data_IF_634159202802
#
_entry.id   IF_634159202802
#
_cell.length_a   1.000
_cell.length_b   1.000
_cell.length_c   1.000
_cell.angle_alpha   90.00
_cell.angle_beta   90.00
_cell.angle_gamma   90.00
#
_symmetry.space_group_name_H-M   'P 1'
#
loop_
_entity.id
_entity.type
_entity.pdbx_description
1 polymer ?
#
# COMPACT_ATOMS: atom_id res chain seq x y z
N UNK A 1 -12.76 -8.79 -12.20
CA UNK A 1 -14.24 -8.70 -11.97
C UNK A 1 -15.21 -8.34 -13.27
N UNK A 2 -16.27 -9.19 -13.46
CA UNK A 2 -16.48 -8.62 -14.91
C UNK A 2 -17.60 -7.68 -14.71
N UNK A 3 -18.10 -7.73 -13.77
CA UNK A 3 -18.88 -6.16 -13.43
C UNK A 3 -18.28 -5.06 -13.80
N UNK A 4 -17.09 -5.07 -14.07
CA UNK A 4 -16.18 -3.86 -13.85
C UNK A 4 -16.15 -3.33 -15.47
N UNK A 5 -16.68 -4.21 -16.31
CA UNK A 5 -16.29 -4.10 -18.03
C UNK A 5 -17.54 -3.37 -18.78
N UNK A 6 -18.39 -3.08 -17.96
CA UNK A 6 -19.81 -2.54 -18.75
C UNK A 6 -19.26 -0.64 -18.38
N UNK A 7 -20.04 0.08 -19.51
CA UNK A 7 -19.82 1.37 -19.47
C UNK A 7 -20.66 2.09 -18.33
N UNK A 8 -20.06 2.75 -17.75
CA UNK A 8 -21.42 3.28 -16.17
C UNK A 8 -22.22 4.58 -16.62
N UNK A 9 -23.12 4.93 -16.92
CA UNK A 9 -23.04 6.38 -16.94
C UNK A 9 -23.25 7.38 -15.60
N UNK A 10 -23.15 6.25 -14.71
CA UNK A 10 -23.09 7.84 -13.23
C UNK A 10 -21.53 8.32 -13.44
N UNK A 11 -20.81 8.33 -14.51
CA UNK A 11 -19.52 9.07 -13.92
C UNK A 11 -20.44 10.68 -14.13
N UNK A 12 -20.82 10.64 -15.20
CA UNK A 12 -21.93 11.90 -15.28
C UNK A 12 -22.23 12.86 -13.89
N UNK A 13 -22.67 11.66 -13.29
CA UNK A 13 -23.00 12.12 -11.70
C UNK A 13 -21.92 12.12 -10.59
N UNK A 14 -21.30 10.96 -9.99
CA UNK A 14 -19.82 11.66 -9.54
C UNK A 14 -18.71 12.23 -10.24
N UNK A 15 -18.85 12.25 -11.47
CA UNK A 15 -17.12 12.63 -12.00
C UNK A 15 -15.93 12.66 -11.75
N UNK A 16 -16.55 11.38 -10.89
CA UNK A 16 -14.83 10.46 -10.75
C UNK A 16 -14.06 9.81 -12.47
N UNK A 17 -12.91 10.43 -12.34
CA UNK A 17 -12.29 9.89 -13.50
C UNK A 17 -12.26 8.11 -13.33
N UNK A 18 -12.13 7.11 -14.67
CA UNK A 18 -12.37 5.96 -14.43
C UNK A 18 -11.03 5.21 -13.60
N UNK A 19 -9.84 5.84 -13.67
CA UNK A 19 -8.76 5.25 -12.93
C UNK A 19 -8.63 5.42 -11.18
N UNK A 20 -9.48 6.43 -10.92
CA UNK A 20 -10.19 6.89 -9.73
C UNK A 20 -10.90 6.32 -9.34
N UNK A 21 -11.98 5.76 -9.97
CA UNK A 21 -13.18 5.36 -9.68
C UNK A 21 -12.08 3.92 -8.95
N UNK A 22 -11.37 2.94 -9.57
CA UNK A 22 -10.91 1.88 -9.72
C UNK A 22 -10.37 1.97 -8.17
N UNK A 23 -9.37 3.07 -8.11
CA UNK A 23 -8.57 3.13 -7.24
C UNK A 23 -9.01 3.00 -5.79
N UNK A 24 -10.08 3.93 -5.99
CA UNK A 24 -10.94 4.76 -4.43
C UNK A 24 -11.70 3.15 -3.69
N UNK A 25 -12.05 2.68 -5.18
CA UNK A 25 -13.31 1.48 -4.77
C UNK A 25 -12.30 0.28 -3.91
N UNK A 26 -11.12 0.16 -4.65
CA UNK A 26 -9.45 -0.58 -3.73
C UNK A 26 -9.60 -0.32 -1.95
N UNK A 27 -9.14 1.16 -2.02
CA UNK A 27 -9.12 1.63 -0.84
C UNK A 27 -10.60 2.08 -0.27
N UNK A 28 -11.73 2.01 -0.41
CA UNK A 28 -12.74 2.09 0.15
C UNK A 28 -13.15 -0.14 0.64
N UNK A 29 -12.80 -0.71 0.02
CA UNK A 29 -12.43 -2.01 0.16
C UNK A 29 -11.71 -2.29 1.40
N UNK A 30 -10.44 -1.92 1.63
CA UNK A 30 -9.85 -2.05 2.69
C UNK A 30 -9.63 -1.64 3.85
N UNK A 31 -10.41 0.15 3.83
CA UNK A 31 -11.02 0.56 4.85
C UNK A 31 -12.18 -0.38 5.49
N UNK A 32 -12.60 -0.96 4.94
CA UNK A 32 -14.18 -1.98 4.94
C UNK A 32 -15.26 -1.29 4.83
N UNK A 33 -15.23 -0.09 4.18
CA UNK A 33 -16.83 1.00 3.98
C UNK A 33 -17.16 0.40 1.95
N UNK A 34 -16.63 -0.61 2.02
CA UNK A 34 -17.24 -0.87 0.53
C UNK A 34 -19.14 -1.09 0.32
N UNK A 35 -19.45 -0.98 1.63
CA UNK A 35 -20.95 -0.94 1.80
C UNK A 35 -21.37 0.17 1.69
N UNK A 36 -20.73 1.27 1.83
CA UNK A 36 -20.87 2.82 1.67
C UNK A 36 -20.72 3.34 0.40
N UNK A 37 -20.20 2.63 -0.80
CA UNK A 37 -19.63 2.94 -2.10
C UNK A 37 -20.75 4.13 -2.60
N UNK A 38 -21.98 3.88 -2.77
CA UNK A 38 -22.85 5.11 -3.26
C UNK A 38 -22.70 6.10 -2.19
N UNK A 39 -22.58 6.18 -1.51
CA UNK A 39 -22.35 7.64 -0.37
C UNK A 39 -20.91 8.00 -0.54
N UNK A 40 -19.75 7.27 -0.96
CA UNK A 40 -18.34 7.65 -1.48
C UNK A 40 -18.86 8.30 -2.70
N UNK A 41 -19.42 7.86 -3.50
CA UNK A 41 -19.48 8.54 -4.68
C UNK A 41 -19.81 9.99 -4.93
N UNK A 42 -21.31 9.74 -4.23
CA UNK A 42 -21.89 11.11 -3.89
C UNK A 42 -21.07 11.92 -2.97
N UNK A 43 -20.49 12.02 -2.10
CA UNK A 43 -19.40 12.70 -1.30
C UNK A 43 -18.50 13.02 -2.28
N UNK A 44 -17.31 12.31 -3.29
CA UNK A 44 -16.64 12.39 -4.16
C UNK A 44 -16.97 14.38 -4.80
N UNK A 45 -18.61 13.90 -5.17
CA UNK A 45 -18.82 14.73 -6.35
C UNK A 45 -18.99 15.88 -5.48
N UNK A 46 -19.46 16.01 -3.98
CA UNK A 46 -19.58 17.01 -3.47
C UNK A 46 -18.50 17.75 -2.83
N UNK A 47 -17.49 17.01 -2.49
CA UNK A 47 -15.85 17.52 -2.27
C UNK A 47 -15.25 18.29 -3.22
N UNK A 48 -15.90 17.79 -4.64
CA UNK A 48 -15.07 18.51 -5.91
C UNK A 48 -16.12 19.40 -5.77
N UNK A 49 -17.00 19.70 -5.49
CA UNK A 49 -17.94 20.89 -5.59
C UNK A 49 -17.32 21.76 -4.17
N UNK A 50 -16.93 21.61 -3.24
CA UNK A 50 -16.77 21.89 -1.94
C UNK A 50 -15.07 22.62 -2.24
N UNK A 51 -14.27 21.57 -2.64
CA UNK A 51 -12.85 22.54 -2.93
C UNK A 51 -12.82 23.31 -4.51
N UNK A 52 -13.83 23.94 -5.23
CA UNK A 52 -14.23 24.51 -6.10
C UNK A 52 -14.05 24.63 -7.24
N UNK A 53 -14.97 23.56 -7.63
CA UNK A 53 -15.12 22.53 -8.72
C UNK A 53 -13.68 22.24 -9.50
N UNK A 54 -12.64 22.07 -8.83
CA UNK A 54 -11.76 21.19 -9.30
C UNK A 54 -11.59 20.86 -10.37
N UNK A 55 -10.55 20.51 -11.66
CA UNK A 55 -10.69 19.62 -12.66
C UNK A 55 -9.76 18.57 -12.20
N UNK A 56 -10.34 17.19 -12.20
CA UNK A 56 -10.28 15.93 -12.08
C UNK A 56 -9.47 15.26 -12.42
N UNK A 57 -8.12 15.31 -12.47
CA UNK A 57 -6.90 14.72 -12.91
C UNK A 57 -5.64 14.84 -12.31
N UNK A 58 -5.06 13.46 -12.17
CA UNK A 58 -3.97 13.23 -11.46
C UNK A 58 -3.22 14.55 -11.20
N UNK A 59 -2.78 15.19 -10.12
CA UNK A 59 -2.85 14.36 -8.67
C UNK A 59 -4.20 14.52 -7.66
N UNK A 60 -4.94 15.66 -8.20
CA UNK A 60 -6.47 16.57 -7.73
C UNK A 60 -7.61 15.54 -7.49
N UNK A 61 -7.58 14.36 -8.37
CA UNK A 61 -8.49 13.78 -8.57
C UNK A 61 -8.43 12.19 -6.98
N UNK A 62 -7.20 12.17 -6.53
CA UNK A 62 -7.08 11.36 -5.54
C UNK A 62 -6.80 12.51 -4.51
N UNK A 63 -6.77 13.72 -4.17
CA UNK A 63 -6.83 14.54 -3.02
C UNK A 63 -8.26 14.50 -2.71
N UNK A 64 -9.53 14.32 -4.58
CA UNK A 64 -10.68 14.66 -4.25
C UNK A 64 -11.06 13.75 -3.43
N UNK A 65 -10.77 12.29 -3.46
CA UNK A 65 -11.10 10.66 -3.34
C UNK A 65 -10.92 10.60 -1.59
N UNK A 66 -9.73 11.08 -1.66
CA UNK A 66 -9.02 11.23 0.16
C UNK A 66 -10.09 11.54 1.10
N UNK A 67 -10.19 13.06 0.99
CA UNK A 67 -11.35 13.80 1.74
C UNK A 67 -12.60 13.16 1.41
N UNK A 68 -13.50 12.97 0.24
CA UNK A 68 -14.64 11.75 -0.05
C UNK A 68 -14.38 10.65 1.33
N UNK A 69 -13.45 9.92 1.55
CA UNK A 69 -13.11 8.73 1.81
C UNK A 69 -13.18 9.07 3.24
N UNK A 70 -12.55 10.06 3.97
CA UNK A 70 -12.49 10.81 5.20
C UNK A 70 -13.36 11.10 6.07
N UNK A 71 -14.33 11.79 5.23
CA UNK A 71 -15.91 12.75 5.69
C UNK A 71 -16.65 11.65 5.65
N UNK A 72 -16.76 10.42 4.95
CA UNK A 72 -17.81 9.28 4.85
C UNK A 72 -17.08 8.30 5.61
N UNK A 73 -16.11 8.46 6.57
CA UNK A 73 -15.16 7.08 7.61
C UNK A 73 -15.73 7.88 8.67
N UNK A 74 -15.70 9.24 9.20
CA UNK A 74 -16.06 10.06 10.21
C UNK A 74 -17.52 10.30 10.49
N UNK A 75 -18.21 10.13 9.71
CA UNK A 75 -19.52 10.46 9.30
C UNK A 75 -19.87 12.22 9.09
N UNK A 76 -18.82 12.95 8.27
CA UNK A 76 -18.94 14.04 8.21
C UNK A 76 -19.96 14.89 7.32
N UNK A 77 -20.78 16.06 7.33
CA UNK A 77 -21.16 16.78 6.71
C UNK A 77 -20.35 18.23 6.20
N UNK A 78 -20.34 18.46 4.85
CA UNK A 78 -19.79 20.20 4.55
C UNK A 78 -19.82 20.88 5.97
N UNK A 79 -20.81 21.21 6.67
CA UNK A 79 -21.22 21.90 7.45
C UNK A 79 -20.43 21.54 8.60
N UNK A 80 -20.48 19.88 8.89
CA UNK A 80 -19.27 19.41 9.90
C UNK A 80 -17.89 19.82 10.04
N UNK A 81 -17.65 19.71 8.21
CA UNK A 81 -16.21 20.09 7.88
C UNK A 81 -15.79 21.82 8.09
N UNK A 82 -16.67 22.69 8.01
CA UNK A 82 -16.63 24.03 8.18
C UNK A 82 -16.70 24.40 9.67
N UNK A 83 -17.67 23.70 10.73
CA UNK A 83 -17.63 23.77 11.96
C UNK A 83 -16.50 23.41 12.65
N UNK A 84 -16.28 22.26 12.63
CA UNK A 84 -15.24 21.63 13.55
C UNK A 84 -13.63 21.53 12.84
N UNK A 85 -13.51 22.16 11.47
CA UNK A 85 -12.15 21.89 10.85
C UNK A 85 -10.95 22.00 11.93
N UNK A 86 -11.17 23.04 13.07
CA UNK A 86 -9.99 23.28 13.63
C UNK A 86 -9.40 21.92 14.62
N UNK A 87 -10.50 21.14 14.77
CA UNK A 87 -10.08 19.86 15.02
C UNK A 87 -9.85 18.66 15.07
N UNK A 88 -10.33 18.83 13.11
CA UNK A 88 -10.29 17.85 12.11
C UNK A 88 -9.08 17.24 11.95
N UNK A 89 -7.93 16.14 12.04
CA UNK A 89 -6.82 15.96 11.46
C UNK A 89 -7.43 15.56 9.84
N UNK A 90 -7.45 16.25 8.86
CA UNK A 90 -7.52 16.05 7.64
C UNK A 90 -6.34 15.55 6.95
N UNK A 91 -6.83 14.62 5.64
CA UNK A 91 -5.53 13.47 5.24
C UNK A 91 -4.54 14.19 4.68
N UNK A 92 -2.94 13.92 4.90
CA UNK A 92 -2.35 14.79 4.39
C UNK A 92 -2.04 15.27 3.10
N UNK A 93 -2.51 14.50 2.26
CA UNK A 93 -2.79 14.74 0.81
C UNK A 93 -4.05 16.02 0.45
N UNK A 94 -4.86 15.93 1.28
CA UNK A 94 -5.76 17.34 1.44
C UNK A 94 -4.76 18.24 1.85
N UNK A 95 -4.19 18.44 2.63
CA UNK A 95 -3.41 19.22 3.20
C UNK A 95 -2.48 19.89 2.43
N UNK A 96 -1.36 18.89 1.78
CA UNK A 96 -0.34 19.09 0.76
C UNK A 96 -0.73 20.00 -0.34
N UNK A 97 -2.42 19.52 -0.60
CA UNK A 97 -3.04 20.45 -1.69
C UNK A 97 -3.37 22.01 -1.57
N UNK A 98 -3.89 21.92 -0.45
CA UNK A 98 -3.69 23.81 0.05
C UNK A 98 -2.68 24.25 0.51
N UNK A 99 -1.47 24.04 1.06
CA UNK A 99 -0.11 24.31 0.95
C UNK A 99 0.29 24.72 -0.63
N UNK A 100 -0.77 24.24 -1.71
CA UNK A 100 0.09 24.20 -2.59
C UNK A 100 0.66 23.56 -2.67
N UNK A 101 1.23 22.58 -2.39
CA UNK A 101 2.71 21.54 -3.11
C UNK A 101 2.46 20.86 -4.26
N UNK A 102 1.21 20.52 -5.04
CA UNK A 102 1.37 20.31 -6.00
C UNK A 102 0.25 21.07 -7.15
N UNK A 103 0.34 22.83 -7.01
CA UNK A 103 0.21 23.78 -7.96
C UNK A 103 -1.18 24.15 -6.99
N UNK A 104 -1.86 25.15 -8.15
CA UNK A 104 -2.62 26.22 -7.99
C UNK A 104 -3.66 25.62 -8.59
N UNK A 105 -5.06 26.03 -8.11
CA UNK A 105 -6.27 25.52 -9.19
C UNK A 105 -6.41 26.95 -10.05
N UNK A 106 -7.40 26.91 -10.98
CA UNK A 106 -7.13 27.72 -12.00
C UNK A 106 -8.34 28.97 -11.52
N UNK A 107 -8.80 28.48 -10.35
CA UNK A 107 -9.73 29.84 -9.69
C UNK A 107 -8.95 29.73 -8.34
N UNK A 108 -8.16 29.88 -8.12
CA UNK A 108 -7.42 29.19 -6.66
C UNK A 108 -7.91 28.67 -6.35
N UNK A 109 -7.49 28.71 -4.42
CA UNK A 109 -8.17 27.84 -3.43
C UNK A 109 -9.35 28.46 -2.55
N UNK A 110 -10.76 27.87 -2.46
CA UNK A 110 -11.56 28.43 -1.16
C UNK A 110 -10.97 28.70 -0.50
N UNK A 111 -10.95 29.77 0.00
CA UNK A 111 -10.06 30.79 1.03
C UNK A 111 -10.43 30.34 2.42
N UNK A 112 -11.80 30.38 2.68
CA UNK A 112 -12.12 29.83 4.21
C UNK A 112 -12.12 28.51 4.40
N UNK A 113 -11.62 27.60 3.30
CA UNK A 113 -11.48 26.06 3.71
C UNK A 113 -9.93 25.72 3.39
N UNK A 114 -9.21 26.75 3.17
CA UNK A 114 -7.73 26.48 2.97
C UNK A 114 -7.47 27.07 4.46
N UNK A 115 -8.06 28.37 4.59
CA UNK A 115 -7.43 28.64 6.28
C UNK A 115 -7.76 27.57 7.24
N UNK A 116 -8.49 26.53 7.12
CA UNK A 116 -9.17 25.74 8.05
C UNK A 116 -8.44 25.16 7.69
N UNK A 117 -7.93 24.08 6.42
CA UNK A 117 -7.73 23.06 6.15
C UNK A 117 -5.82 23.67 6.66
N UNK A 118 -5.30 24.66 6.79
CA UNK A 118 -3.93 24.70 7.11
C UNK A 118 -3.88 25.24 8.60
N UNK A 119 -4.59 25.59 9.26
CA UNK A 119 -4.40 25.70 11.02
C UNK A 119 -3.32 26.78 10.90
N UNK A 120 -3.29 27.75 10.10
CA UNK A 120 -2.62 28.82 10.43
C UNK A 120 -0.66 28.16 9.62
N UNK A 121 -0.89 27.24 8.66
CA UNK A 121 0.72 27.25 7.97
C UNK A 121 0.78 28.24 6.88
N UNK A 122 1.46 28.59 6.46
CA UNK A 122 2.13 29.90 5.22
C UNK A 122 1.46 28.51 3.96
N UNK A 123 0.87 28.82 2.85
CA UNK A 123 0.92 28.34 1.55
C UNK A 123 2.38 28.79 1.05
N UNK A 124 2.48 27.77 -0.02
CA UNK A 124 3.72 28.27 -1.02
C UNK A 124 3.18 29.20 -1.90
N UNK A 125 3.93 30.16 -2.18
CA UNK A 125 3.43 31.11 -3.49
C UNK A 125 4.55 30.44 -4.30
N UNK A 126 5.82 30.08 -4.43
CA UNK A 126 6.48 29.41 -5.58
C UNK A 126 6.30 28.21 -5.53
N UNK A 127 6.88 27.80 -7.12
CA UNK A 127 7.07 26.30 -7.43
C UNK A 127 7.62 25.13 -5.96
N UNK A 128 6.83 24.32 -5.93
CA UNK A 128 7.58 23.15 -4.58
C UNK A 128 9.12 23.10 -4.78
N UNK A 129 9.36 22.49 -5.96
CA UNK A 129 11.05 21.75 -6.01
C UNK A 129 11.77 23.35 -5.99
N UNK A 130 11.37 24.79 -5.48
CA UNK A 130 12.33 25.83 -6.06
C UNK A 130 12.73 26.12 -3.90
N UNK A 131 11.86 25.55 -3.21
CA UNK A 131 11.92 25.57 -1.81
C UNK A 131 12.39 24.66 -0.87
N UNK A 132 12.19 23.26 -2.03
CA UNK A 132 12.40 22.48 -1.18
C UNK A 132 13.88 22.06 -0.68
N UNK A 133 14.16 21.28 -0.06
CA UNK A 133 15.50 21.39 0.61
C UNK A 133 16.77 20.17 -0.47
N UNK A 134 17.50 20.68 -0.96
CA UNK A 134 18.08 19.50 -2.10
C UNK A 134 18.06 17.77 -1.10
N UNK A 135 17.94 16.91 -1.60
CA UNK A 135 18.34 15.40 -1.21
C UNK A 135 19.70 15.30 -0.86
N UNK A 136 20.28 15.10 0.51
CA UNK A 136 21.28 14.30 0.40
C UNK A 136 21.51 13.29 0.55
N UNK A 137 22.53 12.61 -0.17
CA UNK A 137 22.50 11.89 -1.35
C UNK A 137 23.61 10.62 -0.36
N UNK A 138 24.22 11.21 0.47
CA UNK A 138 24.81 10.39 1.44
C UNK A 138 24.49 9.82 2.87
N UNK A 139 23.13 10.22 3.19
CA UNK A 139 22.51 10.58 4.18
C UNK A 139 21.53 8.67 3.26
N UNK A 140 20.77 9.25 2.15
CA UNK A 140 20.30 8.27 1.27
C UNK A 140 20.80 6.78 1.16
N UNK A 141 22.25 7.01 1.19
CA UNK A 141 23.26 6.01 0.52
C UNK A 141 23.55 5.23 2.57
N UNK A 142 23.68 5.72 3.30
CA UNK A 142 23.44 5.51 4.58
C UNK A 142 21.94 4.62 4.83
N UNK A 143 21.01 4.98 4.62
CA UNK A 143 19.93 4.14 4.97
C UNK A 143 19.73 2.86 4.45
N UNK A 144 20.24 2.78 2.58
CA UNK A 144 20.20 1.87 2.16
C UNK A 144 21.20 0.89 2.63
N UNK A 145 22.57 1.16 3.19
CA UNK A 145 23.42 0.55 3.98
C UNK A 145 22.43 -0.44 5.01
N UNK A 146 22.06 0.64 5.76
CA UNK A 146 20.82 -0.06 6.89
C UNK A 146 19.95 -1.27 6.43
N UNK A 147 19.34 -1.20 5.63
CA UNK A 147 18.77 -1.83 4.42
C UNK A 147 19.04 -3.12 3.65
N UNK A 148 20.14 -3.11 3.84
CA UNK A 148 20.89 -4.32 3.11
C UNK A 148 21.55 -4.16 1.66
N UNK A 149 20.77 -2.93 1.16
CA UNK A 149 20.49 -2.41 0.02
C UNK A 149 21.72 -2.23 -1.23
N UNK A 150 21.62 -2.25 -2.27
CA UNK A 150 22.77 -1.74 -3.32
C UNK A 150 22.66 -0.28 -3.22
N UNK A 151 23.62 0.39 -3.10
CA UNK A 151 23.73 1.82 -2.94
C UNK A 151 24.50 2.56 -4.03
N UNK A 152 24.15 2.13 -5.53
CA UNK A 152 24.57 2.34 -6.92
C UNK A 152 23.78 3.85 -6.72
N UNK A 153 23.14 4.42 -7.94
CA UNK A 153 23.34 5.45 -8.44
C UNK A 153 21.51 5.51 -8.64
N UNK A 154 21.75 4.07 -9.51
CA UNK A 154 20.04 3.55 -10.21
C UNK A 154 19.06 3.40 -8.17
N UNK A 155 19.87 2.44 -7.72
CA UNK A 155 19.12 2.33 -6.11
C UNK A 155 19.15 3.68 -5.04
N UNK A 156 20.14 4.21 -5.03
CA UNK A 156 19.50 6.08 -4.44
C UNK A 156 18.67 6.69 -4.90
N UNK A 157 18.62 6.61 -6.92
CA UNK A 157 17.35 7.45 -7.09
C UNK A 157 15.91 6.68 -6.92
N UNK A 158 16.19 5.72 -7.05
CA UNK A 158 14.43 4.36 -7.24
C UNK A 158 14.40 4.77 -5.57
N UNK A 159 15.23 4.95 -4.45
CA UNK A 159 14.41 5.25 -2.90
C UNK A 159 14.29 6.28 -2.79
N UNK A 160 14.83 7.34 -3.50
CA UNK A 160 14.32 9.14 -3.51
C UNK A 160 13.29 9.15 -4.13
N UNK A 161 12.39 8.71 -4.94
CA UNK A 161 11.38 8.62 -5.99
C UNK A 161 10.31 7.76 -5.22
N UNK A 162 10.69 6.33 -5.01
CA UNK A 162 9.60 5.59 -4.29
C UNK A 162 10.39 4.90 -2.97
N UNK A 163 10.57 5.77 -2.15
CA UNK A 163 11.06 4.85 -0.96
C UNK A 163 10.26 3.48 -0.40
N UNK A 164 8.74 3.65 0.20
CA UNK A 164 8.18 2.33 0.59
C UNK A 164 8.34 1.36 -0.44
N UNK A 165 7.92 1.07 -1.98
CA UNK A 165 7.96 0.75 -3.19
C UNK A 165 9.37 -0.24 -2.62
N UNK A 166 10.47 0.29 -3.07
CA UNK A 166 11.78 0.03 -2.93
C UNK A 166 12.49 -0.82 -2.05
N UNK A 167 11.86 -0.25 -0.21
CA UNK A 167 11.46 -1.08 0.61
C UNK A 167 11.08 -2.24 1.04
N UNK A 168 10.42 -2.06 0.32
CA UNK A 168 9.12 -3.42 0.03
C UNK A 168 9.96 -4.47 -0.57
N UNK A 169 10.69 -3.55 -1.87
CA UNK A 169 11.54 -4.43 -3.19
C UNK A 169 12.65 -5.29 -2.33
N UNK A 170 14.08 -4.86 -1.54
CA UNK A 170 14.70 -4.97 -1.21
C UNK A 170 14.38 -6.32 0.15
N UNK A 171 13.33 -5.70 0.94
CA UNK A 171 12.89 -6.85 2.27
C UNK A 171 12.70 -8.37 1.05
N UNK A 172 12.19 -8.31 0.20
CA UNK A 172 11.09 -9.17 -0.53
C UNK A 172 13.03 -10.05 -1.14
N UNK A 173 13.43 -9.33 -2.18
CA UNK A 173 15.06 -9.36 -2.37
C UNK A 173 15.66 -10.36 -1.48
N UNK A 174 15.77 -9.93 -0.11
CA UNK A 174 16.35 -10.04 0.63
C UNK A 174 16.11 -11.53 1.64
N UNK A 175 14.52 -11.70 1.41
CA UNK A 175 14.00 -12.87 2.06
C UNK A 175 14.13 -13.91 0.53
N UNK A 176 13.96 -13.62 -0.31
CA UNK A 176 13.82 -14.78 -1.79
C UNK A 176 15.15 -14.61 -2.53
N UNK A 177 15.79 -13.93 -2.57
CA UNK A 177 16.78 -14.11 -3.51
C UNK A 177 16.34 -13.14 -5.18
N UNK A 178 16.96 -13.03 -6.09
CA UNK A 178 16.94 -12.72 -7.42
C UNK A 178 16.00 -13.58 -7.54
N UNK A 179 14.29 -13.72 -7.94
CA UNK A 179 13.53 -14.47 -8.34
C UNK A 179 12.81 -13.93 -10.07
N UNK A 180 13.74 -12.67 -10.74
CA UNK A 180 13.61 -12.50 -11.88
C UNK A 180 13.89 -14.03 -12.95
N UNK A 181 14.56 -14.93 -12.27
CA UNK A 181 15.04 -16.33 -13.01
C UNK A 181 14.06 -16.91 -13.42
N UNK A 182 12.65 -16.73 -12.45
CA UNK A 182 11.37 -17.33 -13.07
C UNK A 182 10.94 -17.25 -13.97
N UNK A 183 10.14 -17.94 -14.93
CA UNK A 183 9.03 -17.13 -15.92
C UNK A 183 7.87 -16.69 -14.93
N UNK A 184 7.52 -15.91 -15.99
CA UNK A 184 6.01 -14.83 -15.79
C UNK A 184 4.96 -15.89 -15.03
N UNK A 185 4.62 -16.75 -15.89
CA UNK A 185 3.42 -17.76 -15.20
C UNK A 185 3.87 -17.74 -13.94
N UNK A 186 5.11 -18.32 -13.57
CA UNK A 186 5.52 -19.32 -12.32
C UNK A 186 5.66 -18.21 -11.03
N UNK A 187 6.04 -17.23 -11.42
CA UNK A 187 6.17 -15.95 -10.48
C UNK A 187 5.11 -15.24 -10.05
N UNK A 188 3.75 -15.26 -10.92
CA UNK A 188 2.74 -14.59 -10.42
C UNK A 188 2.03 -15.91 -10.21
N UNK A 189 1.85 -16.92 -10.62
CA UNK A 189 0.44 -17.76 -10.35
C UNK A 189 1.39 -19.47 -9.09
N UNK A 190 2.64 -19.28 -9.31
CA UNK A 190 3.46 -20.22 -8.66
C UNK A 190 3.65 -21.74 -9.91
N UNK A 191 3.94 -23.04 -8.92
CA UNK A 191 3.09 -23.91 -9.83
C UNK A 191 2.33 -24.80 -9.08
N UNK A 192 1.42 -25.74 -9.94
CA UNK A 192 0.34 -26.94 -9.55
C UNK A 192 1.65 -27.95 -9.71
N UNK A 193 0.67 -29.35 -8.12
CA UNK A 193 1.45 -30.33 -8.63
C UNK A 193 1.50 -31.43 -9.54
N UNK A 194 2.97 -31.78 -10.01
CA UNK A 194 3.46 -32.50 -10.69
C UNK A 194 3.73 -31.63 -11.83
N UNK A 195 4.02 -30.36 -12.31
CA UNK A 195 4.43 -29.23 -12.72
C UNK A 195 5.96 -29.44 -12.71
N UNK A 196 6.55 -29.24 -13.57
CA UNK A 196 8.37 -29.32 -14.47
C UNK A 196 8.42 -27.77 -14.42
N UNK A 197 9.20 -26.81 -14.06
CA UNK A 197 10.15 -25.77 -14.85
C UNK A 197 11.50 -25.71 -14.68
N UNK A 198 12.32 -25.01 -15.58
CA UNK A 198 13.54 -25.15 -15.83
C UNK A 198 13.76 -23.59 -15.74
N UNK A 199 14.53 -23.95 -14.45
CA UNK A 199 15.34 -22.53 -14.02
C UNK A 199 16.70 -22.15 -14.38
N UNK A 200 17.43 -20.98 -15.27
CA UNK A 200 18.90 -20.59 -15.52
C UNK A 200 19.12 -20.00 -14.36
N UNK A 201 19.66 -20.55 -13.42
CA UNK A 201 20.33 -19.45 -12.17
C UNK A 201 21.67 -18.80 -12.73
N UNK A 202 22.41 -19.22 -13.60
CA UNK A 202 23.74 -18.64 -14.16
C UNK A 202 23.71 -19.37 -15.52
N UNK A 203 24.31 -18.59 -16.41
CA UNK A 203 24.76 -19.28 -17.62
C UNK A 203 25.14 -20.75 -18.16
N UNK A 204 24.04 -21.33 -18.38
CA UNK A 204 24.81 -23.04 -18.68
C UNK A 204 24.18 -23.61 -17.25
N UNK A 205 23.89 -23.26 -15.99
CA UNK A 205 23.04 -23.70 -15.23
C UNK A 205 21.89 -23.74 -15.31
N UNK A 206 21.28 -24.66 -15.15
CA UNK A 206 20.05 -24.90 -15.30
C UNK A 206 19.73 -25.89 -14.17
N UNK A 207 18.60 -25.34 -13.20
CA UNK A 207 17.91 -26.33 -12.26
C UNK A 207 16.65 -26.71 -13.25
N UNK A 208 16.03 -28.15 -12.61
CA UNK A 208 14.67 -29.04 -13.12
C UNK A 208 14.42 -29.02 -11.94
N UNK A 209 13.06 -27.98 -11.85
CA UNK A 209 11.92 -28.12 -10.45
C UNK A 209 10.76 -28.90 -10.81
N UNK A 210 10.58 -29.83 -9.89
CA UNK A 210 8.95 -29.95 -9.98
C UNK A 210 8.33 -30.01 -8.74
N UNK A 211 7.28 -29.84 -8.77
CA UNK A 211 6.40 -29.69 -7.64
C UNK A 211 5.76 -30.69 -7.59
N UNK A 212 5.98 -31.54 -6.13
CA UNK A 212 4.95 -32.65 -6.21
C UNK A 212 3.83 -32.81 -5.31
N UNK A 213 3.96 -31.97 -3.97
CA UNK A 213 2.71 -32.03 -3.47
C UNK A 213 2.74 -30.82 -2.65
N UNK A 214 1.56 -30.20 -2.01
CA UNK A 214 2.16 -29.61 -0.73
C UNK A 214 0.62 -29.70 0.56
N UNK A 215 1.59 -29.68 1.40
CA UNK A 215 0.73 -30.97 2.51
C UNK A 215 -0.35 -29.44 3.14
N UNK A 216 -1.51 -30.00 3.51
CA UNK A 216 -2.20 -29.23 4.51
C UNK A 216 -1.78 -28.48 5.43
N UNK A 217 -2.33 -27.37 6.05
CA UNK A 217 -1.60 -26.71 7.50
C UNK A 217 -1.91 -27.14 7.94
N UNK A 218 -0.87 -27.31 9.08
CA UNK A 218 -0.65 -28.13 10.53
C UNK A 218 -1.00 -26.79 11.64
N UNK A 219 -1.56 -27.40 12.88
CA UNK A 219 -1.94 -26.17 13.60
C UNK A 219 -1.28 -24.92 13.77
N UNK A 220 -0.22 -24.69 13.55
CA UNK A 220 0.91 -23.68 13.68
C UNK A 220 0.52 -22.85 12.20
N UNK A 221 -0.51 -23.29 11.51
CA UNK A 221 -1.06 -22.40 10.12
C UNK A 221 0.36 -22.68 9.42
N UNK A 222 1.54 -23.40 9.48
CA UNK A 222 2.27 -23.93 8.16
C UNK A 222 1.91 -25.45 7.23
N UNK A 223 2.31 -25.37 6.33
CA UNK A 223 2.83 -26.06 5.13
C UNK A 223 3.70 -26.50 5.10
N UNK A 224 4.17 -27.95 4.47
CA UNK A 224 4.78 -28.44 3.58
C UNK A 224 5.05 -28.56 2.39
N UNK A 225 5.93 -28.71 1.32
CA UNK A 225 5.84 -28.09 0.46
C UNK A 225 7.56 -29.06 -0.44
N UNK A 226 6.53 -30.58 -0.84
CA UNK A 226 7.48 -31.29 -1.43
C UNK A 226 7.94 -31.25 -3.05
N UNK A 227 9.29 -31.02 -3.32
CA UNK A 227 9.50 -30.79 -4.77
C UNK A 227 11.08 -31.59 -4.96
N UNK A 228 11.08 -31.98 -6.20
CA UNK A 228 12.54 -32.48 -7.02
C UNK A 228 13.51 -31.26 -7.24
N UNK A 229 14.82 -31.60 -7.11
CA UNK A 229 15.43 -30.70 -7.56
C UNK A 229 16.76 -31.66 -8.09
N UNK A 230 16.37 -31.22 -9.64
CA UNK A 230 17.20 -32.44 -10.85
C UNK A 230 17.00 -33.45 -9.81
N UNK A 231 15.70 -34.39 -9.70
CA UNK A 231 15.30 -35.30 -9.56
C UNK A 231 15.68 -36.08 -8.25
N UNK A 232 16.26 -34.86 -7.06
CA UNK A 232 16.84 -34.98 -5.82
C UNK A 232 15.57 -34.36 -5.10
N UNK A 233 14.68 -34.99 -3.96
CA UNK A 233 13.85 -34.61 -3.01
C UNK A 233 14.15 -33.26 -2.55
N UNK A 234 13.47 -32.36 -2.14
CA UNK A 234 13.55 -31.67 -0.94
C UNK A 234 12.49 -31.46 -0.49
N UNK A 235 11.98 -30.67 0.71
CA UNK A 235 11.04 -29.88 1.49
C UNK A 235 11.04 -28.71 2.29
N UNK A 236 10.43 -28.07 2.09
CA UNK A 236 10.20 -26.87 3.19
C UNK A 236 9.07 -26.40 3.24
N UNK A 237 9.22 -26.11 4.62
CA UNK A 237 8.06 -25.25 5.17
C UNK A 237 7.85 -24.15 5.29
N UNK A 238 6.61 -23.44 4.74
CA UNK A 238 6.13 -22.16 4.38
C UNK A 238 4.92 -21.88 5.25
N UNK A 239 5.02 -20.80 6.14
CA UNK A 239 3.46 -20.03 6.14
C UNK A 239 2.51 -19.95 5.65
N UNK A 240 1.27 -20.51 5.84
CA UNK A 240 0.27 -20.19 5.03
C UNK A 240 -0.48 -19.15 5.48
N UNK A 241 -0.50 -17.57 5.04
CA UNK A 241 -1.24 -16.39 5.13
C UNK A 241 -2.88 -17.04 5.31
N UNK A 242 -3.39 -17.45 4.61
CA UNK A 242 -5.00 -17.95 4.75
C UNK A 242 -5.54 -19.26 5.73
N UNK A 243 -4.73 -19.55 6.84
CA UNK A 243 -4.80 -20.66 7.50
C UNK A 243 -5.43 -20.12 8.97
N UNK A 244 -6.78 -20.77 9.26
CA UNK A 244 -6.90 -20.48 10.48
C UNK A 244 -6.33 -21.28 11.69
N UNK A 245 -5.51 -20.32 11.89
CA UNK A 245 -4.24 -21.08 13.19
C UNK A 245 -5.39 -21.18 14.56
N UNK A 246 -5.03 -22.18 15.02
CA UNK A 246 -6.03 -22.32 16.34
C UNK A 246 -5.22 -22.51 17.71
N UNK A 247 -4.22 -22.12 17.45
CA UNK A 247 -3.07 -22.18 18.26
C UNK A 247 -2.92 -20.62 19.11
N UNK A 248 -4.05 -21.23 20.44
CA UNK A 248 -4.05 -20.13 21.54
C UNK A 248 -2.24 -19.64 22.12
N UNK A 249 -2.40 -18.57 21.51
CA UNK A 249 -0.81 -17.93 21.81
C UNK A 249 -1.24 -17.75 23.59
N UNK A 250 -1.00 -18.34 24.47
CA UNK A 250 -0.68 -17.92 25.49
C UNK A 250 0.29 -16.88 25.88
N UNK A 251 -0.30 -15.94 26.34
CA UNK A 251 1.02 -15.08 27.02
C UNK A 251 1.69 -15.58 27.84
N UNK A 252 3.57 -15.15 27.40
CA UNK A 252 4.40 -15.57 28.23
C UNK A 252 4.40 -14.98 29.64
N UNK A 253 4.73 -15.48 30.61
CA UNK A 253 5.03 -14.75 31.91
C UNK A 253 6.10 -13.99 31.92
N UNK A 254 6.07 -12.25 32.53
CA UNK A 254 7.04 -11.35 32.11
C UNK A 254 8.05 -11.66 33.21
N UNK A 255 9.02 -11.69 32.79
CA UNK A 255 10.54 -11.62 33.64
C UNK A 255 10.29 -10.66 34.58
N UNK A 256 9.89 -11.06 35.78
CA UNK A 256 10.52 -9.96 37.40
C UNK A 256 8.87 -9.39 37.95
N UNK A 257 7.80 -10.19 37.06
CA UNK A 257 6.41 -10.19 37.38
C UNK A 257 6.49 -11.00 38.29
N UNK A 258 6.03 -10.64 39.99
CA UNK A 258 6.04 -12.01 40.61
C UNK A 258 4.01 -12.26 41.19
N UNK A 259 3.48 -12.06 39.84
CA UNK A 259 1.90 -12.40 40.03
C UNK A 259 2.03 -13.06 38.87
N UNK A 260 3.16 -13.47 37.73
CA UNK A 260 2.59 -14.49 36.95
C UNK A 260 3.81 -15.52 36.82
N UNK A 261 3.65 -16.94 37.10
CA UNK A 261 4.19 -18.22 37.05
C UNK A 261 4.77 -18.49 35.72
N UNK A 262 5.61 -18.11 35.18
CA UNK A 262 5.95 -19.15 34.09
C UNK A 262 6.46 -21.10 34.03
N UNK A 263 5.79 -21.47 32.86
CA UNK A 263 5.93 -22.99 33.01
C UNK A 263 7.96 -22.78 32.44
N UNK A 264 8.23 -24.09 33.49
CA UNK A 264 10.29 -23.53 33.54
C UNK A 264 10.54 -25.18 32.13
N UNK A 265 9.11 -25.60 31.62
CA UNK A 265 9.60 -26.56 30.10
C UNK A 265 8.19 -26.49 29.52
N UNK A 266 8.15 -26.20 28.24
CA UNK A 266 7.30 -26.49 26.98
C UNK A 266 6.72 -27.32 27.24
N UNK A 267 5.29 -27.69 27.61
CA UNK A 267 4.92 -28.42 27.29
C UNK A 267 3.90 -28.92 26.06
#
# INVERSE_FOLDING_TARGET
>A
DRTENFPNPEVYVHEMPGGQYTNLKQQAQALGLIHRWEEIKDMYHRVSMMFGDLIKVTPSSKVVGDMALFMVQNDLTEEDVYAKGDILDFPASVVEFFEGRIGTPYQGFPEKLQKLVLKGRAPISERPGAVLPPVDFEDVRAKLKELEAPTTDEAVSAYCLYPKVFTDWVNRYNQFGDVSVLDTPTFFFGMTPGEVIKVEIEQGKVLVIKLDHISEANAAGMRTVFFEFNGLPREIEIKDRNAKTTTVTRKKAEKGNMGEIGASLSG
#
